data_IF_383726118311
#
_entry.id   IF_383726118311
#
_cell.length_a   1.000
_cell.length_b   1.000
_cell.length_c   1.000
_cell.angle_alpha   90.00
_cell.angle_beta   90.00
_cell.angle_gamma   90.00
#
_symmetry.space_group_name_H-M   'P 1'
#
loop_
_entity.id
_entity.type
_entity.pdbx_description
1 polymer ?
#
# COMPACT_ATOMS: atom_id res chain seq x y z
N UNK A 1 3.21 -15.40 -10.76
CA UNK A 1 3.81 -14.91 -9.22
C UNK A 1 2.60 -13.96 -8.31
N UNK A 2 2.51 -13.82 -7.34
CA UNK A 2 1.19 -13.75 -6.56
C UNK A 2 1.67 -12.54 -5.87
N UNK A 3 0.76 -11.49 -4.89
CA UNK A 3 0.95 -10.43 -3.92
C UNK A 3 -0.19 -10.26 -2.95
N UNK A 4 0.20 -10.22 -2.00
CA UNK A 4 -0.63 -10.30 -0.69
C UNK A 4 -0.47 -8.88 -0.33
N UNK A 5 -2.06 -8.10 -0.29
CA UNK A 5 -2.32 -6.82 0.01
C UNK A 5 -2.91 -6.83 1.44
N UNK A 6 -3.02 -5.66 1.84
CA UNK A 6 -3.90 -5.07 2.88
C UNK A 6 -3.94 -4.16 3.21
N UNK A 7 -5.42 -3.65 3.19
CA UNK A 7 -5.36 -2.30 3.85
C UNK A 7 -4.89 -1.42 5.00
N UNK A 8 -4.91 -2.19 6.02
CA UNK A 8 -4.34 -1.46 7.25
C UNK A 8 -5.21 -0.60 7.99
N UNK A 9 -4.95 -0.21 9.41
CA UNK A 9 -4.82 -1.00 10.65
C UNK A 9 -5.10 -2.93 10.34
N UNK A 10 -3.65 -3.36 10.57
CA UNK A 10 -3.70 -5.21 10.40
C UNK A 10 -4.45 -5.42 11.97
N UNK A 11 -4.84 -6.32 12.55
CA UNK A 11 -5.55 -6.66 14.20
C UNK A 11 -5.00 -8.22 13.93
N UNK A 12 -5.40 -9.26 13.87
CA UNK A 12 -4.76 -10.99 13.88
C UNK A 12 -4.87 -11.29 12.75
N UNK A 13 -5.93 -10.84 11.52
CA UNK A 13 -5.84 -11.47 10.29
C UNK A 13 -4.84 -11.71 9.36
N UNK A 14 -3.25 -11.60 9.49
CA UNK A 14 -2.26 -11.64 9.10
C UNK A 14 -1.31 -11.74 10.01
N UNK A 15 -0.48 -12.89 10.31
CA UNK A 15 0.29 -13.03 10.87
C UNK A 15 1.53 -11.94 10.91
N UNK A 16 2.42 -11.86 11.69
CA UNK A 16 3.46 -11.12 11.68
C UNK A 16 4.71 -11.77 10.91
N UNK A 17 4.85 -13.19 11.34
CA UNK A 17 5.81 -13.65 9.98
C UNK A 17 5.76 -13.81 8.21
N UNK A 18 4.69 -13.31 8.44
CA UNK A 18 4.06 -12.52 6.48
C UNK A 18 5.15 -11.39 6.61
N UNK A 19 5.35 -11.07 7.23
CA UNK A 19 5.85 -9.23 6.78
C UNK A 19 7.40 -9.68 6.13
N UNK A 20 8.22 -10.88 6.38
CA UNK A 20 9.12 -11.26 5.75
C UNK A 20 8.84 -12.11 4.86
N UNK A 21 8.33 -12.23 4.10
CA UNK A 21 7.57 -13.13 2.71
C UNK A 21 7.63 -12.05 1.52
N UNK A 22 8.42 -12.47 0.87
CA UNK A 22 8.81 -11.09 -0.27
C UNK A 22 7.42 -11.29 -1.44
N UNK A 23 5.98 -11.57 -0.95
CA UNK A 23 4.88 -11.26 -1.51
C UNK A 23 3.84 -10.61 -0.95
N UNK A 24 4.55 -10.13 0.42
CA UNK A 24 4.20 -9.10 1.34
C UNK A 24 4.01 -7.58 1.35
N UNK A 25 3.19 -7.25 0.29
CA UNK A 25 2.91 -5.62 -0.35
C UNK A 25 1.96 -5.16 0.14
N UNK A 26 1.55 -5.72 1.14
CA UNK A 26 0.73 -4.31 2.17
C UNK A 26 1.43 -2.80 2.30
N UNK A 27 3.14 -3.21 2.47
CA UNK A 27 3.66 -1.95 2.97
C UNK A 27 4.27 -0.78 2.10
N UNK A 28 3.87 -1.52 0.59
CA UNK A 28 4.05 -0.85 -0.40
C UNK A 28 3.41 -0.15 -1.10
N UNK A 29 2.22 -1.13 -0.31
CA UNK A 29 0.59 -0.44 -0.68
C UNK A 29 0.54 0.73 0.08
N UNK A 30 1.02 0.79 1.15
CA UNK A 30 0.84 1.81 1.98
C UNK A 30 1.30 3.12 1.35
N UNK A 31 2.58 2.97 0.90
CA UNK A 31 3.51 3.89 0.20
C UNK A 31 3.19 4.52 -1.31
N UNK A 32 2.65 3.34 -2.12
CA UNK A 32 1.65 3.88 -3.15
C UNK A 32 0.32 4.78 -2.89
N UNK A 33 -0.41 4.30 -1.46
CA UNK A 33 -1.73 5.34 -1.38
C UNK A 33 -1.05 7.14 -0.89
N UNK A 34 0.61 6.97 -0.84
CA UNK A 34 0.84 8.79 -1.01
C UNK A 34 1.11 9.17 -2.30
N UNK A 35 1.76 8.44 -3.26
CA UNK A 35 1.68 8.78 -4.46
C UNK A 35 0.57 9.10 -4.93
N UNK A 36 -0.40 8.37 -5.45
CA UNK A 36 -1.85 8.00 -5.43
C UNK A 36 -2.32 9.52 -5.27
N UNK A 37 -2.34 10.03 -3.77
CA UNK A 37 -3.02 10.87 -3.09
C UNK A 37 -2.09 12.07 -4.16
N UNK A 38 -1.14 12.34 -3.58
CA UNK A 38 -0.44 13.80 -4.77
C UNK A 38 -0.55 13.83 -6.21
N UNK A 39 -0.36 12.18 -6.77
CA UNK A 39 -0.59 12.83 -8.10
C UNK A 39 -2.31 13.29 -8.32
N UNK A 40 -3.33 12.77 -7.77
CA UNK A 40 -5.10 13.43 -7.26
C UNK A 40 -4.96 13.98 -7.51
N UNK A 41 -3.91 14.73 -5.98
CA UNK A 41 -4.38 16.34 -5.54
C UNK A 41 -3.78 17.53 -6.60
N UNK A 42 -2.60 17.21 -7.22
CA UNK A 42 -2.10 17.58 -8.53
C UNK A 42 -2.88 17.67 -9.83
N UNK A 43 -3.43 16.37 -9.84
CA UNK A 43 -4.72 16.35 -11.30
C UNK A 43 -5.67 17.66 -11.07
N UNK A 44 -6.02 17.38 -9.63
CA UNK A 44 -7.38 18.48 -9.17
C UNK A 44 -6.83 19.83 -8.81
N UNK A 45 -5.70 20.62 -8.87
CA UNK A 45 -5.23 21.68 -8.96
C UNK A 45 -4.64 22.28 -10.18
N UNK A 46 -4.93 20.91 -11.54
CA UNK A 46 -4.57 21.22 -12.51
C UNK A 46 -2.96 21.27 -13.10
N UNK A 47 -2.18 21.20 -12.25
CA UNK A 47 -0.81 21.09 -12.34
C UNK A 47 -0.70 19.48 -12.66
N UNK A 48 0.13 19.49 -14.28
CA UNK A 48 0.51 18.57 -14.42
C UNK A 48 2.02 18.05 -14.46
#
# INVERSE_FOLDING_TARGET
DLCILHPLPRVNEISVAVDDDPRACYFKQVRNGRFIRMALILKLLGIE
#
